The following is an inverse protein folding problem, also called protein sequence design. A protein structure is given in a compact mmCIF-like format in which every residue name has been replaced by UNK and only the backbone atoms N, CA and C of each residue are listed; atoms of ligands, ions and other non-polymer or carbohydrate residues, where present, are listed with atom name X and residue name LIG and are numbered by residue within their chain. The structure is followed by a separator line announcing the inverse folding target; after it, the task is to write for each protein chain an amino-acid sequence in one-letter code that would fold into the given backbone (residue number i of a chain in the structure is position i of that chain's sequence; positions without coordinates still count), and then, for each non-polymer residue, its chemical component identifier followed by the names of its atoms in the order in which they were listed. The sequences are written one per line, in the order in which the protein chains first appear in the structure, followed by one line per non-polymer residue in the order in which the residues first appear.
data_IF_853188772014
#
_entry.id   IF_853188772014
#
_cell.length_a   1.000
_cell.length_b   1.000
_cell.length_c   1.000
_cell.angle_alpha   90.00
_cell.angle_beta   90.00
_cell.angle_gamma   90.00
#
_symmetry.space_group_name_H-M   'P 1'
#
loop_
_entity.id
_entity.type
_entity.pdbx_description
1 polymer ?
#
# COMPACT_ATOMS: atom_id res chain seq x y z
N UNK A 1 18.15 -18.93 -7.50
CA UNK A 1 17.52 -19.23 -6.67
C UNK A 1 17.04 -18.33 -6.17
N UNK A 2 15.54 -17.08 -6.00
CA UNK A 2 16.01 -16.17 -5.21
C UNK A 2 15.70 -16.63 -3.47
N UNK A 3 16.43 -16.31 -2.77
CA UNK A 3 16.14 -16.32 -1.49
C UNK A 3 14.84 -15.99 -1.21
N UNK A 4 13.95 -16.59 -0.74
CA UNK A 4 12.52 -15.53 0.18
C UNK A 4 13.25 -15.36 1.27
N UNK A 5 13.54 -13.74 0.92
CA UNK A 5 14.04 -13.29 2.39
C UNK A 5 13.04 -12.63 3.55
N UNK A 6 13.05 -13.59 4.64
CA UNK A 6 11.80 -13.97 5.56
C UNK A 6 11.82 -11.78 6.15
N UNK A 7 10.79 -11.80 6.50
CA UNK A 7 11.12 -10.42 7.29
C UNK A 7 10.89 -10.08 8.29
N UNK A 8 11.51 -9.20 9.02
CA UNK A 8 12.42 -9.07 10.20
C UNK A 8 11.39 -8.94 11.32
N UNK A 9 11.22 -8.65 12.63
CA UNK A 9 10.75 -9.23 13.55
C UNK A 9 10.20 -7.93 13.62
N UNK A 10 11.02 -6.87 13.67
CA UNK A 10 10.32 -5.28 13.59
C UNK A 10 9.46 -4.79 12.13
N UNK A 11 9.97 -5.50 11.11
CA UNK A 11 8.56 -5.73 9.41
C UNK A 11 7.53 -6.21 10.10
N UNK A 12 7.70 -7.73 10.71
CA UNK A 12 6.55 -8.43 11.04
C UNK A 12 5.45 -7.34 12.46
N UNK A 13 6.18 -6.90 13.05
CA UNK A 13 5.28 -6.32 14.22
C UNK A 13 4.70 -5.46 13.60
N UNK A 14 5.16 -4.17 13.07
CA UNK A 14 4.76 -2.94 11.73
C UNK A 14 3.72 -3.60 10.95
N UNK A 15 3.72 -4.57 10.14
CA UNK A 15 2.86 -5.15 9.23
C UNK A 15 1.80 -5.71 10.61
N UNK A 16 2.29 -6.42 11.46
CA UNK A 16 0.86 -7.14 11.91
C UNK A 16 0.16 -5.69 12.66
N UNK A 17 0.37 -4.86 13.32
CA UNK A 17 0.10 -3.83 13.73
C UNK A 17 -0.65 -2.64 12.96
N UNK A 18 -0.56 -2.75 11.81
CA UNK A 18 -0.91 -2.10 10.60
C UNK A 18 -2.22 -2.93 10.29
N UNK A 19 -1.81 -3.87 10.23
CA UNK A 19 -3.30 -4.99 9.62
C UNK A 19 -3.72 -4.53 10.92
N UNK A 20 -3.97 -4.64 12.01
CA UNK A 20 -5.12 -4.75 12.99
C UNK A 20 -5.62 -3.06 12.79
N UNK A 21 -5.03 -2.44 12.89
CA UNK A 21 -5.48 -1.12 12.34
C UNK A 21 -6.35 -0.79 11.36
N UNK A 22 -5.99 -1.68 10.07
CA UNK A 22 -6.47 -1.31 8.75
C UNK A 22 -8.26 -2.36 8.74
N UNK A 23 -8.35 -3.35 9.99
CA UNK A 23 -9.21 -4.24 10.31
C UNK A 23 -9.70 -3.38 11.05
N UNK A 24 -10.07 -2.65 12.11
CA UNK A 24 -10.49 -1.72 13.06
C UNK A 24 -11.25 -0.88 11.80
N UNK A 25 -10.24 0.09 10.85
CA UNK A 25 -11.01 1.25 9.92
C UNK A 25 -12.17 0.42 9.38
N UNK A 26 -11.65 -0.33 8.87
CA UNK A 26 -13.31 -1.51 8.13
C UNK A 26 -14.17 -1.63 8.92
N UNK A 27 -13.74 -2.53 9.74
CA UNK A 27 -14.91 -1.99 10.52
C UNK A 27 -15.81 -0.75 11.06
N UNK A 28 -15.53 -0.41 11.40
CA UNK A 28 -15.65 1.38 12.04
C UNK A 28 -16.89 1.43 10.55
N UNK A 29 -16.17 1.71 9.21
CA UNK A 29 -16.63 1.89 8.01
C UNK A 29 -18.27 0.80 7.59
N UNK A 30 -18.39 0.07 8.51
CA UNK A 30 -19.38 -0.74 8.22
C UNK A 30 -19.53 -1.51 6.48
N UNK A 31 -17.79 -1.80 5.90
CA UNK A 31 -17.41 -2.07 4.90
C UNK A 31 -18.05 -3.82 4.34
N UNK A 32 -18.30 -4.07 5.58
CA UNK A 32 -18.88 -5.71 6.15
C UNK A 32 -20.52 -5.61 4.94
N UNK A 33 -21.05 -5.18 4.90
CA UNK A 33 -22.06 -4.99 4.17
C UNK A 33 -22.36 -5.23 2.97
N UNK A 34 -23.23 -6.90 3.13
CA UNK A 34 -23.41 -7.21 1.72
C UNK A 34 -24.20 -6.50 0.62
N UNK A 35 -23.23 -6.47 -0.60
CA UNK A 35 -24.35 -5.98 -1.79
C UNK A 35 -25.87 -6.25 -1.69
N UNK A 36 -27.17 -5.06 -1.56
CA UNK A 36 -28.30 -5.45 -1.65
C UNK A 36 -28.72 -6.44 -2.69
N UNK A 37 -27.51 -6.10 -3.90
CA UNK A 37 -27.98 -7.05 -5.35
C UNK A 37 -26.18 -7.38 -6.19
N UNK A 38 -26.62 -8.05 -6.83
CA UNK A 38 -25.09 -8.42 -7.63
C UNK A 38 -24.42 -7.21 -8.49
N UNK A 39 -25.62 -5.98 -8.82
CA UNK A 39 -24.73 -4.70 -9.30
C UNK A 39 -24.22 -4.03 -8.52
N UNK A 40 -24.46 -4.00 -7.13
CA UNK A 40 -23.82 -2.79 -5.92
C UNK A 40 -22.30 -3.52 -5.93
N UNK A 41 -21.86 -4.39 -6.03
CA UNK A 41 -20.97 -4.62 -5.35
C UNK A 41 -19.31 -3.97 -6.02
N UNK A 42 -19.02 -3.59 -4.76
CA UNK A 42 -17.68 -2.94 -4.94
C UNK A 42 -16.41 -3.82 -4.28
N UNK A 43 -15.40 -3.50 -4.75
CA UNK A 43 -14.11 -4.27 -4.48
C UNK A 43 -13.48 -3.14 -3.45
N UNK A 44 -13.46 -3.72 -2.44
CA UNK A 44 -12.83 -1.80 -1.69
C UNK A 44 -11.08 -2.67 -0.62
N UNK A 45 -10.53 -1.93 -1.09
CA UNK A 45 -9.26 -1.84 0.09
C UNK A 45 -9.21 -0.66 1.40
N UNK A 46 -9.11 -1.38 2.23
CA UNK A 46 -8.16 -0.63 3.51
C UNK A 46 -6.62 -0.54 3.59
N UNK A 47 -6.09 0.75 3.50
CA UNK A 47 -4.68 0.94 3.77
C UNK A 47 -4.64 1.42 4.83
N UNK A 48 -3.25 0.67 5.48
CA UNK A 48 -2.50 1.35 6.75
C UNK A 48 -0.99 1.31 6.34
N UNK A 49 -0.61 3.09 6.38
CA UNK A 49 0.74 2.99 6.67
C UNK A 49 1.33 3.43 7.96
N UNK A 50 2.58 2.76 8.15
CA UNK A 50 3.19 2.98 9.45
C UNK A 50 4.43 4.27 8.66
N UNK A 51 4.63 5.48 9.25
CA UNK A 51 5.98 6.09 8.83
C UNK A 51 7.12 4.96 10.09
N UNK A 52 8.49 4.52 9.91
CA UNK A 52 9.01 4.06 11.25
C UNK A 52 10.19 4.67 10.97
N UNK A 53 10.05 5.93 10.14
CA UNK A 53 11.30 7.04 9.70
C UNK A 53 10.75 7.84 11.39
N UNK A 54 11.86 8.26 11.61
CA UNK A 54 12.01 9.27 12.46
C UNK A 54 11.58 10.55 12.50
N UNK A 55 12.02 10.79 10.62
CA UNK A 55 10.94 11.96 10.52
C UNK A 55 9.58 11.73 9.74
N UNK A 56 8.78 13.21 9.36
CA UNK A 56 8.25 12.86 8.19
C UNK A 56 8.44 13.21 7.23
N UNK A 57 7.44 11.91 6.60
CA UNK A 57 7.42 11.87 4.75
C UNK A 57 6.40 12.34 4.57
N UNK A 58 6.30 13.28 2.95
CA UNK A 58 5.18 13.84 2.44
C UNK A 58 4.90 12.96 1.05
N UNK A 59 3.54 12.87 0.71
CA UNK A 59 2.87 12.34 -0.53
C UNK A 59 3.56 13.21 -1.63
N UNK A 60 4.17 12.38 -2.76
CA UNK A 60 4.57 12.69 -3.75
C UNK A 60 3.57 13.11 -4.69
N UNK A 61 3.35 14.06 -5.91
CA UNK A 61 2.67 13.78 -6.93
C UNK A 61 1.37 13.46 -6.80
N UNK A 62 1.07 13.18 -7.94
CA UNK A 62 -0.56 12.35 -8.20
C UNK A 62 -0.49 11.24 -7.94
N UNK A 63 -1.40 11.05 -6.95
CA UNK A 63 -2.20 9.56 -7.37
C UNK A 63 -2.14 8.83 -8.56
N UNK A 64 -1.98 7.85 -8.65
CA UNK A 64 -2.94 6.89 -9.69
C UNK A 64 -3.60 6.18 -9.31
N UNK A 65 -4.64 6.18 -9.93
CA UNK A 65 -5.52 5.26 -9.93
C UNK A 65 -6.28 4.59 -11.20
N UNK A 66 -6.13 3.40 -11.25
CA UNK A 66 -6.57 2.55 -12.51
C UNK A 66 -7.84 1.82 -12.27
N UNK A 67 -7.92 1.48 -11.50
CA UNK A 67 -9.27 0.39 -11.47
C UNK A 67 -10.08 1.20 -10.25
N UNK A 68 -10.87 2.55 -10.13
CA UNK A 68 -11.29 2.97 -8.99
C UNK A 68 -10.94 4.36 -8.67
N UNK A 69 -11.50 4.73 -7.56
CA UNK A 69 -11.83 5.65 -7.00
C UNK A 69 -11.10 5.94 -5.24
N UNK A 70 -10.24 6.58 -4.89
CA UNK A 70 -10.12 7.30 -3.38
C UNK A 70 -11.62 7.79 -2.87
N UNK A 71 -12.32 7.00 -1.84
CA UNK A 71 -13.15 7.36 -0.89
C UNK A 71 -12.43 8.02 0.10
N UNK A 72 -10.93 7.82 0.61
CA UNK A 72 -9.93 8.40 1.68
C UNK A 72 -9.06 8.31 0.69
N UNK A 73 -8.56 9.23 0.56
CA UNK A 73 -6.75 9.51 -0.15
C UNK A 73 -5.98 9.60 1.09
N UNK A 74 -4.84 8.87 0.38
CA UNK A 74 -3.39 8.94 1.55
C UNK A 74 -3.34 10.19 1.82
N UNK A 75 -2.87 10.19 3.51
CA UNK A 75 -2.63 11.53 3.70
C UNK A 75 -1.52 12.15 2.83
N UNK A 76 -1.67 13.86 2.99
CA UNK A 76 -0.67 14.49 2.46
C UNK A 76 0.75 14.44 2.73
N UNK A 77 0.55 14.06 4.66
CA UNK A 77 1.89 13.51 5.53
C UNK A 77 1.83 12.41 6.58
N UNK A 78 2.91 12.23 6.68
CA UNK A 78 2.53 11.39 7.54
C UNK A 78 4.02 10.89 8.39
N UNK A 79 4.05 12.05 9.76
CA UNK A 79 4.41 12.56 11.30
C UNK A 79 5.66 10.86 11.20
N UNK A 80 7.06 11.41 11.79
CA UNK A 80 7.72 10.74 12.35
C UNK A 80 7.21 9.48 13.37
N UNK A 81 7.38 8.15 13.04
CA UNK A 81 6.59 7.11 13.61
C UNK A 81 5.19 6.79 13.74
N UNK A 82 4.26 8.00 12.80
CA UNK A 82 3.61 8.04 12.33
C UNK A 82 2.64 7.03 11.87
N UNK A 83 1.31 7.08 11.78
CA UNK A 83 0.56 6.13 11.00
C UNK A 83 -0.69 7.22 9.82
N UNK A 84 -0.56 6.89 9.01
CA UNK A 84 -1.68 7.41 7.69
C UNK A 84 -2.65 5.69 7.77
N UNK A 85 -3.98 6.05 6.54
CA UNK A 85 -4.94 5.48 6.36
C UNK A 85 -5.27 6.41 4.77
N UNK A 86 -5.76 4.76 4.21
CA UNK A 86 -6.26 5.51 2.94
C UNK A 86 -7.35 4.27 2.41
N UNK A 87 -9.02 4.60 1.96
CA UNK A 87 -9.71 3.74 1.42
C UNK A 87 -9.59 4.08 -0.18
N UNK A 88 -9.89 2.88 -0.58
CA UNK A 88 -10.03 2.83 -1.98
C UNK A 88 -10.82 1.85 -2.80
N UNK A 89 -11.80 2.12 -3.74
CA UNK A 89 -13.10 1.56 -4.03
C UNK A 89 -13.27 1.04 -5.86
N UNK A 90 -13.42 0.46 -6.29
CA UNK A 90 -14.01 -0.34 -7.47
C UNK A 90 -14.99 1.01 -7.86
N UNK A 91 -15.14 1.19 -9.03
CA UNK A 91 -15.93 1.58 -9.85
C UNK A 91 -17.44 0.60 -9.89
N UNK A 92 -18.52 1.67 -9.65
CA UNK A 92 -19.92 0.55 -9.27
C UNK A 92 -19.97 -0.84 -11.03
N UNK A 93 -19.97 -1.93 -10.28
CA UNK A 93 -19.64 -3.05 -11.96
C UNK A 93 -18.77 -3.25 -12.00
N UNK A 94 -17.47 -3.11 -11.64
CA UNK A 94 -16.28 -3.05 -11.57
C UNK A 94 -15.95 -4.45 -10.46
N UNK A 95 -15.31 -4.83 -10.75
CA UNK A 95 -14.28 -6.30 -10.39
C UNK A 95 -13.06 -6.47 -9.98
N UNK A 96 -12.74 -5.51 -9.69
CA UNK A 96 -11.10 -5.37 -9.73
C UNK A 96 -11.16 -4.16 -8.99
N UNK A 97 -9.73 -3.41 -8.46
CA UNK A 97 -9.48 -1.74 -7.67
C UNK A 97 -8.04 -2.50 -7.55
N UNK A 98 -7.30 -1.44 -8.49
CA UNK A 98 -6.11 -0.84 -8.42
C UNK A 98 -5.38 0.42 -8.48
N UNK A 99 -4.64 0.36 -8.18
CA UNK A 99 -3.63 2.12 -7.76
C UNK A 99 -2.71 1.68 -7.25
N UNK A 100 -2.04 3.11 -6.71
CA UNK A 100 -0.46 3.43 -6.58
C UNK A 100 -0.21 5.04 -5.98
N UNK A 101 0.72 5.08 -4.73
CA UNK A 101 1.20 6.70 -4.56
C UNK A 101 2.47 6.55 -4.24
N UNK A 102 2.94 8.07 -4.26
CA UNK A 102 4.35 7.73 -3.92
C UNK A 102 4.75 8.57 -2.29
N UNK A 103 5.13 8.19 -1.64
CA UNK A 103 6.11 9.56 -0.26
C UNK A 103 7.37 9.40 -0.68
N UNK A 104 7.77 10.39 -0.09
CA UNK A 104 9.01 11.09 -0.32
C UNK A 104 9.60 11.69 1.42
N UNK A 105 10.61 11.44 1.87
CA UNK A 105 11.73 12.83 2.67
C UNK A 105 11.22 13.56 2.60
N UNK A 106 10.86 14.57 3.75
CA UNK A 106 10.92 16.27 3.70
C UNK A 106 11.79 17.22 3.47
N UNK A 107 11.65 17.95 2.20
CA UNK A 107 12.89 18.85 1.83
C UNK A 107 13.76 19.42 3.04
N UNK A 108 15.09 18.75 2.39
CA UNK A 108 16.15 19.31 3.33
C UNK A 108 16.74 18.17 3.85
N UNK A 109 15.92 16.69 4.22
CA UNK A 109 16.99 15.70 4.55
C UNK A 109 17.50 15.61 3.38
N UNK A 110 19.00 14.55 4.17
CA UNK A 110 20.08 14.04 2.67
C UNK A 110 20.61 12.98 4.03
N UNK A 111 20.11 11.53 2.91
CA UNK A 111 19.93 11.71 1.21
C UNK A 111 18.34 11.99 1.51
N UNK A 112 18.05 12.73 0.18
CA UNK A 112 16.70 12.59 -0.22
C UNK A 112 15.89 11.09 -0.51
N UNK A 113 14.84 10.69 0.54
CA UNK A 113 14.41 8.95 0.18
C UNK A 113 12.87 9.08 -0.56
N UNK A 114 12.50 8.21 -0.97
CA UNK A 114 11.34 7.84 -1.37
C UNK A 114 11.26 6.52 -1.66
N UNK A 115 9.46 6.15 -1.32
CA UNK A 115 8.68 5.06 -1.21
C UNK A 115 7.45 5.13 -2.51
N UNK A 116 7.28 3.67 -2.62
CA UNK A 116 6.33 3.18 -3.59
C UNK A 116 5.21 2.76 -2.86
N UNK A 117 3.84 2.62 -3.12
CA UNK A 117 3.22 1.67 -2.69
C UNK A 117 2.17 1.39 -4.02
N UNK A 118 1.94 0.05 -4.40
CA UNK A 118 0.97 -0.22 -5.51
C UNK A 118 0.11 -1.39 -5.08
N UNK A 119 -1.18 -1.52 -5.53
CA UNK A 119 -1.71 -2.70 -4.89
C UNK A 119 -2.70 -2.67 -6.20
N UNK A 120 -3.51 -4.30 -6.27
CA UNK A 120 -4.10 -4.42 -6.75
C UNK A 120 -5.38 -5.91 -6.28
N UNK A 121 -6.09 -5.56 -6.48
CA UNK A 121 -7.62 -6.57 -5.88
C UNK A 121 -8.40 -7.05 -6.79
N UNK A 122 -8.37 -8.36 -6.77
CA UNK A 122 -9.68 -8.48 -8.21
C UNK A 122 -10.62 -9.50 -7.31
N UNK A 123 -11.59 -9.77 -7.77
CA UNK A 123 -13.11 -9.94 -7.20
C UNK A 123 -12.75 -11.44 -6.80
N UNK A 124 -12.40 -12.14 -7.57
CA UNK A 124 -12.34 -13.81 -7.58
C UNK A 124 -11.65 -14.17 -5.76
N UNK A 125 -12.31 -15.08 -5.37
CA UNK A 125 -11.39 -15.74 -3.91
C UNK A 125 -9.71 -16.28 -4.90
N UNK A 126 -9.65 -16.52 -5.66
CA UNK A 126 -8.29 -17.07 -6.13
C UNK A 126 -7.30 -15.76 -6.54
N UNK A 127 -7.90 -14.67 -6.70
CA UNK A 127 -7.00 -13.52 -7.12
C UNK A 127 -6.79 -12.71 -5.83
N UNK A 128 -5.64 -13.18 -4.70
CA UNK A 128 -5.74 -13.12 -3.08
C UNK A 128 -5.22 -11.44 -2.84
N UNK A 129 -5.18 -10.56 -3.94
CA UNK A 129 -4.92 -9.48 -4.07
C UNK A 129 -3.16 -9.12 -4.52
N UNK A 130 -2.82 -8.30 -5.15
CA UNK A 130 -0.97 -8.31 -5.21
C UNK A 130 -0.86 -6.73 -4.58
N UNK A 131 0.52 -7.02 -4.28
CA UNK A 131 1.07 -5.33 -3.70
C UNK A 131 2.28 -5.43 -4.33
N UNK A 132 2.67 -4.02 -4.54
CA UNK A 132 4.67 -3.98 -4.77
C UNK A 132 4.47 -2.67 -3.88
N UNK A 133 5.76 -2.80 -3.13
CA UNK A 133 6.88 -1.67 -2.39
C UNK A 133 8.52 -1.49 -3.46
N UNK A 134 8.52 -0.45 -3.58
CA UNK A 134 10.12 -0.21 -3.71
C UNK A 134 10.36 1.24 -2.67
N UNK A 135 11.19 0.99 -2.50
CA UNK A 135 12.28 2.43 -1.79
C UNK A 135 13.75 2.75 -2.43
N UNK A 136 13.84 3.90 -2.52
CA UNK A 136 15.37 4.50 -2.29
C UNK A 136 15.69 5.83 -2.43
N UNK A 137 16.53 6.65 -3.12
CA UNK A 137 16.99 8.05 -3.33
C UNK A 137 15.56 8.09 -4.16
N UNK A 138 14.87 9.62 -3.48
CA UNK A 138 13.62 10.10 -4.24
C UNK A 138 14.25 10.18 -5.59
N UNK A 139 15.42 10.64 -6.33
CA UNK A 139 15.74 10.79 -8.07
C UNK A 139 15.14 9.20 -8.32
N UNK A 140 15.45 8.79 -7.91
CA UNK A 140 15.34 6.87 -8.46
C UNK A 140 13.91 6.97 -8.52
N UNK A 141 13.15 7.39 -7.32
CA UNK A 141 11.69 6.60 -7.29
C UNK A 141 10.85 7.72 -8.12
N UNK A 142 11.07 8.90 -8.42
CA UNK A 142 10.71 10.01 -9.51
C UNK A 142 10.64 9.65 -10.78
N UNK A 143 12.16 8.80 -10.85
CA UNK A 143 12.58 8.01 -12.18
C UNK A 143 11.09 6.93 -13.00
N UNK A 144 10.89 6.34 -11.72
CA UNK A 144 9.91 5.00 -12.43
C UNK A 144 8.76 5.79 -12.97
N UNK A 145 8.04 4.90 -13.83
CA UNK A 145 7.13 5.74 -14.54
C UNK A 145 5.93 4.89 -14.48
N UNK A 146 4.43 4.97 -14.16
CA UNK A 146 3.54 4.63 -14.01
C UNK A 146 3.28 3.24 -14.81
N UNK A 147 3.77 3.22 -16.05
CA UNK A 147 4.24 1.66 -16.55
C UNK A 147 4.74 0.65 -16.24
N UNK A 148 5.98 0.99 -15.56
CA UNK A 148 6.46 0.84 -14.76
C UNK A 148 6.58 -0.56 -13.56
N UNK A 149 5.78 1.09 -12.80
CA UNK A 149 4.86 0.60 -11.12
C UNK A 149 4.00 -0.97 -11.93
N UNK A 150 3.45 -0.88 -13.21
CA UNK A 150 1.82 -1.45 -13.01
C UNK A 150 2.96 -2.96 -13.76
N UNK A 151 4.01 -3.40 -14.60
CA UNK A 151 4.38 -4.07 -14.65
C UNK A 151 5.05 -4.96 -13.54
N UNK A 152 5.71 -4.48 -12.65
CA UNK A 152 6.07 -4.88 -11.22
C UNK A 152 5.13 -5.40 -10.52
N UNK A 153 3.64 -4.50 -10.55
CA UNK A 153 2.90 -4.97 -9.49
C UNK A 153 2.34 -6.31 -10.50
N UNK A 154 2.32 -6.09 -11.45
CA UNK A 154 1.20 -7.61 -11.87
C UNK A 154 2.02 -8.96 -11.94
N UNK A 155 4.00 -8.68 -11.73
CA UNK A 155 5.12 -9.96 -11.16
C UNK A 155 4.75 -9.93 -9.69
N UNK A 156 4.06 -9.20 -9.10
CA UNK A 156 4.25 -9.23 -7.25
C UNK A 156 2.79 -10.28 -6.85
N UNK A 157 3.32 -10.88 -5.34
CA UNK A 157 2.04 -11.18 -4.23
C UNK A 157 1.61 -10.66 -3.95
N UNK A 158 1.02 -10.99 -2.68
CA UNK A 158 0.44 -10.77 -1.54
C UNK A 158 1.30 -9.88 -0.56
N UNK A 159 2.66 -9.89 -0.61
CA UNK A 159 4.01 -9.59 0.43
C UNK A 159 4.57 -9.11 -0.77
N UNK A 160 5.48 -7.77 -0.78
CA UNK A 160 6.12 -7.40 -1.54
C UNK A 160 7.48 -6.53 -0.13
N UNK A 161 8.54 -6.66 -0.39
CA UNK A 161 9.55 -5.65 0.74
C UNK A 161 10.53 -5.45 -0.65
N UNK A 162 11.58 -4.14 -0.42
CA UNK A 162 12.26 -3.70 -0.37
C UNK A 162 12.96 -3.27 -0.18
N UNK A 163 14.45 -3.21 -0.30
CA UNK A 163 15.56 -3.06 0.79
C UNK A 163 16.66 -1.61 -0.16
N UNK A 164 16.75 -0.64 -0.16
CA UNK A 164 17.61 -0.25 -0.83
C UNK A 164 19.22 0.39 0.12
N UNK A 165 20.03 -1.07 -0.20
CA UNK A 165 21.33 -0.91 0.39
C UNK A 165 22.15 0.42 0.43
N UNK A 166 22.19 1.10 -0.66
CA UNK A 166 23.01 2.53 -0.58
C UNK A 166 22.34 3.67 0.61
N UNK A 167 21.18 3.43 0.80
CA UNK A 167 20.49 4.25 1.24
C UNK A 167 19.89 3.90 2.89
N UNK A 168 19.53 2.74 2.93
CA UNK A 168 18.93 2.28 3.92
C UNK A 168 17.46 2.61 3.78
N UNK A 169 16.95 3.07 2.95
CA UNK A 169 15.89 3.07 2.66
C UNK A 169 14.94 1.77 2.87
N UNK A 170 13.87 1.31 3.51
CA UNK A 170 13.23 0.21 3.02
C UNK A 170 11.64 0.13 3.36
N UNK A 171 11.10 -0.64 2.36
CA UNK A 171 9.89 -0.99 2.70
C UNK A 171 8.96 -2.26 2.38
N UNK A 172 8.31 -2.24 3.24
CA UNK A 172 7.19 -3.49 2.98
C UNK A 172 6.00 -3.23 3.31
N UNK A 173 5.29 -4.18 2.40
CA UNK A 173 3.61 -4.17 2.49
C UNK A 173 2.96 -5.93 2.38
N UNK A 174 2.04 -5.71 2.89
CA UNK A 174 1.30 -7.03 2.64
C UNK A 174 -0.22 -6.82 2.12
N UNK A 175 -0.80 -7.36 1.78
CA UNK A 175 -2.00 -7.20 1.50
C UNK A 175 -2.83 -9.02 1.57
N UNK A 176 -3.99 -8.58 2.71
CA UNK A 176 -4.74 -9.43 2.63
C UNK A 176 -6.09 -9.98 2.54
N UNK A 177 -6.71 -10.60 1.96
CA UNK A 177 -7.97 -10.93 1.61
C UNK A 177 -8.87 -11.23 3.48
N UNK A 178 -9.91 -11.09 2.90
CA UNK A 178 -11.22 -11.38 4.71
C UNK A 178 -12.23 -11.85 4.29
N UNK A 179 -12.55 -12.71 5.22
CA UNK A 179 -14.20 -13.47 4.77
C UNK A 179 -14.73 -13.05 3.95
N UNK A 180 -15.08 -12.09 3.45
CA UNK A 180 -15.36 -11.26 1.93
C UNK A 180 -14.84 -11.15 0.88
N UNK A 181 -15.11 -11.68 -0.17
CA UNK A 181 -14.21 -11.49 -1.51
C UNK A 181 -14.05 -10.44 -2.25
N UNK A 182 -15.07 -9.02 -1.30
CA UNK A 182 -15.09 -7.86 -1.73
C UNK A 182 -14.04 -7.10 -0.85
N UNK A 183 -13.35 -7.29 -0.09
CA UNK A 183 -12.47 -6.53 0.89
C UNK A 183 -11.19 -7.32 1.08
N UNK A 184 -10.34 -6.34 0.84
CA UNK A 184 -9.04 -6.40 1.14
C UNK A 184 -8.02 -5.10 2.02
N UNK A 185 -7.07 -5.98 3.21
CA UNK A 185 -6.38 -4.96 4.21
C UNK A 185 -5.23 -4.99 3.31
N UNK A 186 -4.72 -3.79 3.12
CA UNK A 186 -3.12 -3.39 2.74
C UNK A 186 -2.27 -2.63 4.21
N UNK A 187 -1.26 -2.99 4.23
CA UNK A 187 -0.38 -2.99 5.49
C UNK A 187 0.68 -2.32 4.75
N UNK A 188 1.22 -1.38 5.30
CA UNK A 188 2.69 -0.67 4.68
C UNK A 188 3.69 -0.52 5.87
N UNK A 189 4.70 -0.62 5.99
CA UNK A 189 5.62 0.07 6.43
C UNK A 189 6.90 1.22 5.82
N UNK A 190 7.30 2.15 5.76
CA UNK A 190 8.49 2.68 5.36
C UNK A 190 9.40 3.22 6.67
N UNK A 191 10.64 2.81 6.17
CA UNK A 191 11.23 2.77 7.40
C UNK A 191 13.07 3.44 6.37
N UNK A 192 14.00 3.63 7.47
CA UNK A 192 14.61 4.13 7.09
C UNK A 192 16.36 3.59 7.94
N UNK A 193 17.11 2.68 7.73
CA UNK A 193 18.28 2.60 8.90
C UNK A 193 19.83 2.39 8.52
#
# INVERSE_FOLDING_TARGET
MASVQQLSDKEKAAIGEAMKEAESLMLAKNMNAKAASNQDVKVTVIGVMKNLCSTEIERLGKEWSWDGIFQDPPPKKIEGNGIGSFAYTSKLGQYQCSGAFKYGSVSGTKPQLGWILAWEKGWTTFDIGKVYVEAGTLDRINKLTESDIKKKLYESGTTSRYWDNDTGASVVAKITERTSPYGALVAVSFDQF
#
